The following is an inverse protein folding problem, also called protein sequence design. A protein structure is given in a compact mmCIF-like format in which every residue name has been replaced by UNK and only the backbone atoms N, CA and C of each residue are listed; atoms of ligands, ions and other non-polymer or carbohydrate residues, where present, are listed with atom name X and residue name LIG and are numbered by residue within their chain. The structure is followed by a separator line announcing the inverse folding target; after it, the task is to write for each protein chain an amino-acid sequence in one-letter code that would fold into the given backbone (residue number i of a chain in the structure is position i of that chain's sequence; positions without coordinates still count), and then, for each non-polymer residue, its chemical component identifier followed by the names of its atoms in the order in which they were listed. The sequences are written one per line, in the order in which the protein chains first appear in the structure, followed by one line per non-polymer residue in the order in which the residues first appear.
data_IF_285017324688
#
_entry.id   IF_285017324688
#
_cell.length_a   1.000
_cell.length_b   1.000
_cell.length_c   1.000
_cell.angle_alpha   90.00
_cell.angle_beta   90.00
_cell.angle_gamma   90.00
#
_symmetry.space_group_name_H-M   'P 1'
#
loop_
_entity.id
_entity.type
_entity.pdbx_description
1 polymer ?
#
# COMPACT_ATOMS: atom_id res chain seq x y z
N UNK A 1 5.41 0.08 -5.35
CA UNK A 1 3.92 -0.25 -5.59
C UNK A 1 3.66 0.92 -5.65
N UNK A 2 3.13 1.71 -6.37
CA UNK A 2 2.31 3.49 -6.49
C UNK A 2 1.07 3.22 -6.33
N UNK A 3 0.53 3.77 -5.29
CA UNK A 3 -0.31 3.45 -4.43
C UNK A 3 -0.81 4.70 -4.26
N UNK A 4 -2.32 4.77 -4.04
CA UNK A 4 -3.34 6.03 -3.66
C UNK A 4 -3.53 6.53 -2.24
N UNK A 5 -3.40 7.92 -2.28
CA UNK A 5 -3.74 8.56 -0.62
C UNK A 5 -4.15 7.46 0.88
N UNK A 6 -5.43 6.49 0.19
CA UNK A 6 -5.84 5.35 0.85
C UNK A 6 -4.65 3.81 0.92
N UNK A 7 -3.78 3.80 0.25
CA UNK A 7 -3.26 2.96 0.12
C UNK A 7 -3.51 1.86 -0.51
N UNK A 8 -4.46 2.29 -1.73
CA UNK A 8 -4.50 0.95 -2.48
C UNK A 8 -3.83 1.15 -3.88
N UNK A 9 -3.36 0.36 -3.79
CA UNK A 9 -2.32 0.30 -5.28
C UNK A 9 -2.73 0.43 -6.62
N UNK A 10 -2.25 1.09 -7.44
CA UNK A 10 -2.64 1.54 -8.42
C UNK A 10 -2.31 0.85 -9.56
N UNK A 11 -0.84 0.70 -8.96
CA UNK A 11 0.72 0.05 -10.03
C UNK A 11 1.67 -0.75 -9.43
N UNK A 12 2.01 -2.06 -9.89
CA UNK A 12 3.13 -2.56 -9.22
C UNK A 12 4.21 -2.65 -9.99
N UNK A 13 5.80 -2.71 -9.75
CA UNK A 13 6.72 -2.82 -10.59
C UNK A 13 6.75 -4.07 -10.95
N UNK A 14 7.63 -4.86 -11.63
CA UNK A 14 8.04 -6.28 -11.69
C UNK A 14 8.53 -6.88 -10.84
N UNK A 15 9.89 -5.76 -9.98
CA UNK A 15 10.58 -6.39 -8.90
C UNK A 15 9.20 -6.69 -7.49
N UNK A 16 8.37 -5.85 -7.35
CA UNK A 16 7.53 -6.12 -6.31
C UNK A 16 6.84 -7.15 -6.60
N UNK A 17 6.33 -7.58 -7.57
CA UNK A 17 5.42 -8.70 -8.55
C UNK A 17 6.58 -10.22 -8.24
N UNK A 18 7.34 -10.19 -8.47
CA UNK A 18 8.53 -11.29 -8.35
C UNK A 18 8.96 -11.23 -6.72
N UNK A 19 9.06 -9.91 -6.26
CA UNK A 19 9.39 -9.87 -4.45
C UNK A 19 7.68 -10.71 -3.74
N UNK A 20 6.62 -10.47 -4.16
CA UNK A 20 5.58 -11.21 -3.14
C UNK A 20 5.18 -11.92 -4.15
N UNK A 21 5.51 -12.30 -5.08
CA UNK A 21 4.51 -13.54 -6.22
C UNK A 21 3.20 -13.48 -6.81
N UNK A 22 2.46 -12.43 -6.75
CA UNK A 22 1.30 -11.86 -7.20
C UNK A 22 1.31 -11.37 -8.85
N UNK A 23 0.32 -11.03 -9.45
CA UNK A 23 0.00 -11.36 -10.71
C UNK A 23 -0.25 -9.67 -10.73
N UNK A 24 0.24 -8.78 -11.27
CA UNK A 24 -0.26 -7.63 -11.31
C UNK A 24 -1.65 -7.14 -10.91
N UNK A 25 -2.48 -7.62 -12.46
CA UNK A 25 -4.18 -8.00 -11.72
C UNK A 25 -4.85 -8.39 -10.91
N UNK A 26 -3.35 -8.99 -9.83
CA UNK A 26 -4.26 -9.34 -7.70
C UNK A 26 -3.54 -8.52 -7.51
N UNK A 27 -2.43 -7.71 -7.31
CA UNK A 27 -2.11 -6.21 -6.74
C UNK A 27 -2.80 -4.75 -7.29
N UNK A 28 -3.25 -4.79 -8.25
CA UNK A 28 -4.21 -3.55 -8.54
C UNK A 28 -5.75 -3.63 -8.04
N UNK A 29 -5.84 -2.65 -7.06
CA UNK A 29 -7.13 -2.03 -6.42
C UNK A 29 -7.29 -2.47 -5.02
N UNK A 30 -5.57 -3.28 -5.21
CA UNK A 30 -5.69 -4.55 -3.49
C UNK A 30 -4.93 -3.16 -2.64
N UNK A 31 -5.57 -3.21 -1.45
CA UNK A 31 -4.85 -2.31 0.00
C UNK A 31 -3.68 -2.94 0.45
N UNK A 32 -2.69 -1.72 0.36
CA UNK A 32 -1.60 -3.15 1.44
C UNK A 32 -1.85 -3.34 2.47
N UNK A 33 -2.83 -2.77 3.29
CA UNK A 33 -3.56 -3.19 4.81
C UNK A 33 -4.09 -4.57 4.89
N UNK A 34 -4.11 -5.66 3.26
CA UNK A 34 -4.39 -6.64 3.05
C UNK A 34 -3.07 -7.68 2.57
N UNK A 35 -2.33 -6.57 2.45
CA UNK A 35 -1.09 -7.70 2.49
C UNK A 35 -0.10 -7.45 3.98
N UNK A 36 -0.37 -6.67 4.79
CA UNK A 36 0.16 -6.18 6.24
C UNK A 36 -0.22 -7.57 6.83
N UNK A 37 0.44 -8.11 7.86
CA UNK A 37 0.52 -9.24 9.24
C UNK A 37 -1.03 -8.45 9.48
N UNK A 38 -1.60 -8.99 10.21
CA UNK A 38 -3.09 -8.98 10.70
C UNK A 38 -2.63 -7.83 12.39
N UNK A 39 -1.12 -8.70 12.82
CA UNK A 39 -0.70 -7.96 14.20
C UNK A 39 0.18 -6.44 13.66
N UNK A 40 0.30 -6.10 12.85
CA UNK A 40 1.22 -5.32 12.18
C UNK A 40 0.39 -3.98 11.32
N UNK A 41 -0.92 -4.29 10.88
CA UNK A 41 -1.35 -3.17 10.93
C UNK A 41 -2.17 -1.83 11.05
N UNK A 42 -1.60 -1.77 12.42
CA UNK A 42 -1.76 -0.48 13.00
C UNK A 42 -0.39 -0.02 13.19
N UNK A 43 1.06 -0.28 12.79
CA UNK A 43 1.81 0.19 12.54
C UNK A 43 2.19 0.67 11.23
N UNK A 44 1.00 -0.08 10.18
CA UNK A 44 1.09 0.51 9.03
C UNK A 44 0.44 1.58 8.80
N UNK A 45 -1.17 1.59 9.82
CA UNK A 45 -1.47 3.42 9.97
C UNK A 45 -1.04 4.28 10.43
N UNK A 46 -0.06 3.99 11.50
CA UNK A 46 0.81 4.76 12.29
C UNK A 46 1.61 5.63 11.42
N UNK A 47 2.35 5.12 10.78
CA UNK A 47 3.57 5.62 9.21
C UNK A 47 2.36 6.22 8.28
N UNK A 48 1.67 5.48 7.88
CA UNK A 48 0.44 5.96 6.77
C UNK A 48 0.07 7.57 7.63
N UNK A 49 -0.58 7.26 8.48
CA UNK A 49 -1.08 8.91 9.38
C UNK A 49 0.06 10.16 9.74
N UNK A 50 0.82 9.78 9.51
CA UNK A 50 2.27 10.44 9.86
C UNK A 50 2.68 10.82 8.59
N UNK A 51 2.68 10.33 7.50
CA UNK A 51 2.90 10.98 6.21
C UNK A 51 2.05 11.96 5.69
N UNK A 52 0.61 11.43 5.96
CA UNK A 52 -0.57 12.68 4.91
C UNK A 52 -1.43 13.70 6.11
N UNK A 53 -1.61 13.51 7.54
CA UNK A 53 -1.79 14.31 8.87
C UNK A 53 -1.36 15.78 8.63
N UNK A 54 0.28 15.44 8.46
CA UNK A 54 0.59 17.12 9.00
C UNK A 54 0.55 17.81 7.64
N UNK A 55 0.47 17.13 6.67
CA UNK A 55 0.36 17.72 5.24
C UNK A 55 -0.86 18.21 4.72
N UNK A 56 -1.75 17.68 5.40
CA UNK A 56 -3.46 17.61 5.47
C UNK A 56 -4.18 17.16 3.77
N UNK A 57 -3.18 16.25 3.14
CA UNK A 57 -3.60 14.87 1.94
C UNK A 57 -4.85 14.48 2.73
N UNK A 58 -5.83 14.59 1.68
CA UNK A 58 -6.69 13.84 2.19
C UNK A 58 -6.82 12.24 1.43
N UNK A 59 -7.43 11.46 2.63
CA UNK A 59 -7.56 9.82 2.03
C UNK A 59 -8.42 9.46 0.85
N UNK A 60 -7.73 9.10 -0.32
CA UNK A 60 -8.40 9.13 -1.84
C UNK A 60 -8.20 7.87 -2.06
N UNK A 61 -9.10 6.58 -2.64
CA UNK A 61 -9.23 5.42 -3.59
C UNK A 61 -8.44 5.88 -5.06
N UNK A 62 -8.41 6.92 -5.59
CA UNK A 62 -8.30 6.94 -6.50
C UNK A 62 -7.02 8.17 -6.66
N UNK A 63 -5.70 7.60 -7.31
CA UNK A 63 -4.42 8.52 -8.02
C UNK A 63 -4.82 8.24 -8.82
N UNK A 64 -5.30 10.07 -8.98
CA UNK A 64 -5.41 10.75 -10.70
C UNK A 64 -5.80 9.38 -11.61
N UNK A 65 -7.17 9.33 -12.08
CA UNK A 65 -7.41 8.30 -13.45
C UNK A 65 -5.96 7.11 -13.69
N UNK A 66 -6.86 6.31 -13.24
CA UNK A 66 -5.13 4.67 -13.34
C UNK A 66 -4.80 5.04 -14.58
N UNK A 67 -5.07 5.08 -16.17
CA UNK A 67 -4.76 5.35 -17.29
C UNK A 67 -3.61 6.12 -17.34
N UNK A 68 -3.26 7.58 -16.26
CA UNK A 68 -2.41 8.31 -16.00
C UNK A 68 -1.68 7.78 -15.44
N UNK A 69 -1.92 6.96 -14.29
CA UNK A 69 -0.67 6.48 -13.51
C UNK A 69 -0.06 5.36 -14.38
N UNK A 70 -0.92 4.44 -15.28
CA UNK A 70 -0.31 3.52 -15.96
C UNK A 70 0.68 4.11 -16.70
N UNK A 71 -0.05 4.84 -17.91
CA UNK A 71 0.73 5.83 -18.85
C UNK A 71 2.44 6.04 -18.38
N UNK A 72 2.46 7.02 -17.18
CA UNK A 72 3.38 7.64 -16.98
C UNK A 72 4.79 6.78 -16.23
N UNK A 73 5.95 7.76 -17.02
CA UNK A 73 7.03 6.60 -16.28
C UNK A 73 7.60 6.15 -15.24
N UNK A 74 7.71 5.05 -14.94
CA UNK A 74 7.64 4.79 -13.52
C UNK A 74 9.12 5.06 -12.97
N UNK A 75 9.88 6.37 -13.55
CA UNK A 75 11.17 6.85 -13.38
C UNK A 75 10.59 8.08 -12.63
N UNK A 76 9.31 8.75 -13.19
CA UNK A 76 8.27 10.43 -12.61
C UNK A 76 7.43 9.69 -11.67
N UNK A 77 6.76 8.44 -11.30
CA UNK A 77 6.28 8.43 -11.07
C UNK A 77 7.06 7.93 -8.92
N UNK A 78 8.58 7.14 -9.24
CA UNK A 78 9.12 7.29 -8.48
C UNK A 78 9.48 8.63 -7.55
N UNK A 79 9.32 9.72 -8.23
CA UNK A 79 9.85 10.71 -7.91
C UNK A 79 9.51 11.08 -6.46
N UNK A 80 10.04 12.00 -5.53
CA UNK A 80 9.27 12.41 -4.28
C UNK A 80 8.64 13.85 -4.43
N UNK A 81 7.55 13.98 -3.92
CA UNK A 81 7.15 15.26 -3.66
C UNK A 81 8.22 16.15 -3.07
N UNK A 82 8.31 17.91 -3.77
CA UNK A 82 8.76 18.72 -2.73
C UNK A 82 8.15 18.99 -0.97
N UNK A 83 8.91 18.37 -0.38
CA UNK A 83 8.74 18.78 1.26
C UNK A 83 8.17 17.18 1.94
N UNK A 84 8.42 16.38 1.30
CA UNK A 84 7.73 15.18 1.49
C UNK A 84 9.04 14.29 2.43
N UNK A 85 8.47 13.50 3.26
CA UNK A 85 9.56 13.06 4.15
C UNK A 85 9.06 11.23 3.68
N UNK A 86 10.00 10.51 4.44
CA UNK A 86 10.46 9.20 4.10
C UNK A 86 9.87 8.30 5.31
N UNK A 87 9.45 7.60 5.60
CA UNK A 87 8.48 6.85 6.47
C UNK A 87 8.79 5.55 6.43
N UNK A 88 9.29 4.88 7.36
CA UNK A 88 9.76 3.31 7.43
C UNK A 88 9.38 2.36 8.39
N UNK A 89 9.16 0.97 8.11
CA UNK A 89 9.29 0.15 9.37
C UNK A 89 9.44 -0.52 8.50
N UNK A 90 10.04 -2.14 9.45
CA UNK A 90 10.03 -3.49 9.41
C UNK A 90 8.61 -4.64 9.31
N UNK A 91 8.00 -4.58 8.90
CA UNK A 91 6.93 -5.70 8.90
C UNK A 91 6.31 -6.56 8.29
N UNK A 92 5.91 -8.00 8.15
CA UNK A 92 5.38 -8.84 7.71
C UNK A 92 4.19 -8.54 6.62
N UNK A 93 5.20 -8.72 5.17
CA UNK A 93 3.90 -8.88 4.28
C UNK A 93 3.79 -10.21 3.71
N UNK A 94 2.63 -10.75 3.29
CA UNK A 94 1.52 -11.99 2.50
C UNK A 94 2.36 -12.40 1.29
N UNK A 95 2.62 -12.93 0.87
CA UNK A 95 2.66 -13.52 -0.57
C UNK A 95 2.11 -14.02 -0.47
N UNK A 96 1.77 -14.23 -2.42
CA UNK A 96 0.43 -15.06 -3.52
C UNK A 96 0.67 -16.32 -2.82
N UNK A 97 1.60 -17.12 -1.88
CA UNK A 97 1.74 -18.48 -1.74
C UNK A 97 0.81 -18.18 0.30
N UNK A 98 0.16 -17.81 0.69
CA UNK A 98 -0.36 -17.30 2.02
C UNK A 98 0.64 -17.22 2.96
N UNK A 99 1.65 -17.37 2.80
CA UNK A 99 3.08 -17.12 3.70
C UNK A 99 3.34 -15.84 3.88
N UNK A 100 4.33 -15.66 5.30
CA UNK A 100 4.27 -14.14 5.56
C UNK A 100 5.97 -13.67 5.46
N UNK A 101 6.70 -13.12 4.80
CA UNK A 101 7.64 -12.47 5.29
C UNK A 101 8.48 -11.29 5.55
N UNK A 102 9.31 -11.03 6.21
CA UNK A 102 9.51 -9.71 6.78
C UNK A 102 10.15 -8.61 4.92
N UNK A 103 9.36 -7.61 5.73
CA UNK A 103 9.99 -6.48 4.27
C UNK A 103 10.50 -5.31 5.37
N UNK A 104 11.32 -4.84 5.16
CA UNK A 104 11.52 -2.87 5.09
C UNK A 104 10.36 -2.09 4.13
N UNK A 105 9.45 -1.75 4.46
CA UNK A 105 8.46 -1.08 4.12
C UNK A 105 8.68 0.20 4.28
N UNK A 106 9.09 1.11 3.16
CA UNK A 106 9.27 2.67 3.21
C UNK A 106 8.40 3.55 2.23
N UNK A 107 7.52 4.72 3.14
CA UNK A 107 6.23 5.33 2.25
C UNK A 107 6.98 6.73 2.32
N UNK A 108 6.32 7.21 1.15
CA UNK A 108 6.75 8.84 0.63
C UNK A 108 5.76 9.06 -0.41
N UNK A 109 6.12 10.37 -0.24
CA UNK A 109 4.51 11.30 -0.95
C UNK A 109 4.99 11.33 -2.66
N UNK A 110 4.25 10.84 -3.58
CA UNK A 110 4.85 11.07 -4.79
C UNK A 110 4.88 12.32 -5.28
N UNK A 111 5.74 13.27 -5.57
CA UNK A 111 6.17 14.35 -6.89
C UNK A 111 5.46 14.12 -8.41
N UNK A 112 5.89 13.04 -8.99
CA UNK A 112 5.28 12.86 -10.08
C UNK A 112 4.01 13.59 -11.29
N UNK A 113 3.55 14.22 -10.48
CA UNK A 113 2.09 15.02 -10.77
C UNK A 113 2.23 16.08 -10.70
N UNK A 114 3.61 16.76 -9.99
CA UNK A 114 3.83 18.34 -9.93
C UNK A 114 3.14 18.34 -8.13
N UNK A 115 3.25 17.53 -7.44
CA UNK A 115 2.71 17.60 -5.97
C UNK A 115 4.16 18.18 -5.35
N UNK A 116 3.85 19.21 -4.59
CA UNK A 116 4.04 20.35 -3.50
C UNK A 116 3.89 20.64 -2.39
N UNK A 117 4.44 20.12 -1.54
CA UNK A 117 3.25 20.11 0.14
C UNK A 117 3.74 21.35 0.49
N UNK A 118 4.42 22.10 0.20
CA UNK A 118 4.33 23.86 0.39
C UNK A 118 2.98 24.46 0.01
N UNK A 119 2.63 23.75 -1.40
CA UNK A 119 1.20 24.44 -1.97
C UNK A 119 0.13 23.76 -2.03
N UNK A 120 -0.97 23.83 -1.07
CA UNK A 120 -2.22 22.93 -0.49
C UNK A 120 -3.41 22.59 -1.95
N UNK A 121 -2.74 23.19 -3.03
CA UNK A 121 -3.57 23.50 -4.52
C UNK A 121 -2.91 21.91 -5.50
N UNK A 122 -1.68 21.36 -4.99
CA UNK A 122 -1.47 20.64 -5.51
C UNK A 122 -1.56 19.21 -4.89
N UNK A 123 -1.84 19.33 -3.41
CA UNK A 123 -1.96 18.23 -2.91
C UNK A 123 -3.55 17.02 -3.35
N UNK A 124 -4.18 17.64 -4.01
CA UNK A 124 -5.08 16.56 -5.25
C UNK A 124 -4.39 15.53 -5.71
N UNK A 125 -3.38 15.88 -6.24
CA UNK A 125 -2.87 15.00 -6.91
C UNK A 125 -1.81 14.10 -6.88
N UNK A 126 -1.54 14.09 -5.07
CA UNK A 126 -0.58 13.24 -4.34
C UNK A 126 -1.12 11.79 -4.59
N UNK A 127 0.12 11.00 -4.42
CA UNK A 127 -0.21 9.86 -4.18
C UNK A 127 1.33 8.84 -3.53
N UNK A 128 0.67 7.49 -3.03
CA UNK A 128 2.07 7.65 -2.25
C UNK A 128 2.90 6.29 -2.92
N UNK A 129 3.84 6.53 -2.97
CA UNK A 129 5.19 5.75 -3.30
C UNK A 129 5.59 4.24 -2.18
N UNK A 130 5.06 3.36 -2.24
CA UNK A 130 5.53 2.20 -1.27
C UNK A 130 6.94 1.57 -1.96
N UNK A 131 8.01 1.45 -1.73
CA UNK A 131 8.82 1.13 -1.42
C UNK A 131 9.70 -0.87 -0.86
N UNK A 132 9.43 -1.85 -1.24
CA UNK A 132 9.57 -2.99 -0.49
C UNK A 132 10.99 -3.31 -0.34
N UNK A 133 11.45 -3.67 0.54
CA UNK A 133 12.91 -4.18 0.62
C UNK A 133 12.82 -5.72 1.66
N UNK A 134 12.96 -6.76 0.69
CA UNK A 134 13.08 -8.21 1.36
C UNK A 134 13.93 -8.02 2.40
N UNK A 135 13.71 -8.48 3.66
CA UNK A 135 14.62 -8.69 4.97
C UNK A 135 14.60 -10.11 5.16
N UNK A 136 16.14 -10.67 4.75
CA UNK A 136 16.51 -12.21 4.96
C UNK A 136 15.50 -12.89 6.31
N UNK A 137 15.81 -13.84 6.33
CA UNK A 137 15.05 -14.82 7.76
C UNK A 137 15.26 -14.03 9.11
N UNK A 138 16.55 -13.44 9.38
CA UNK A 138 17.40 -13.07 9.95
C UNK A 138 16.36 -11.85 11.21
N UNK A 139 16.26 -11.19 10.26
CA UNK A 139 15.48 -9.62 10.39
C UNK A 139 14.34 -9.56 11.62
N UNK A 140 14.10 -10.41 12.78
CA UNK A 140 13.49 -10.29 13.99
C UNK A 140 13.67 -8.71 14.16
N UNK A 141 12.60 -8.40 14.41
CA UNK A 141 12.44 -6.87 14.92
C UNK A 141 13.05 -7.22 16.61
N UNK A 142 14.47 -6.82 16.52
CA UNK A 142 14.85 -6.89 17.94
C UNK A 142 14.59 -6.66 19.58
N UNK A 143 12.63 -6.34 19.17
CA UNK A 143 12.61 -5.58 20.43
C UNK A 143 11.95 -6.05 21.20
N UNK A 144 11.93 -7.41 20.99
CA UNK A 144 11.44 -8.81 22.17
C UNK A 144 12.09 -9.56 22.72
N UNK A 145 13.39 -9.64 22.76
CA UNK A 145 14.36 -10.39 22.95
C UNK A 145 15.32 -10.22 24.10
N UNK A 146 14.84 -8.74 25.27
CA UNK A 146 15.18 -8.47 26.15
C UNK A 146 15.22 -8.80 27.30
N UNK A 147 14.37 -9.93 27.44
CA UNK A 147 13.38 -10.30 28.96
C UNK A 147 13.62 -11.56 29.39
N UNK A 148 14.88 -12.51 29.28
CA UNK A 148 14.91 -13.51 29.58
C UNK A 148 16.41 -14.31 29.69
N UNK A 149 17.32 -13.54 29.84
CA UNK A 149 18.95 -14.35 30.67
C UNK A 149 18.74 -13.21 31.66
N UNK A 150 18.22 -13.72 32.73
CA UNK A 150 18.87 -13.36 34.06
C UNK A 150 18.27 -13.98 35.07
N UNK A 151 18.57 -15.55 35.51
CA UNK A 151 18.80 -16.18 36.97
C UNK A 151 18.72 -17.54 36.79
N UNK A 152 19.89 -18.11 36.32
CA UNK A 152 20.09 -19.27 36.87
C UNK A 152 22.00 -19.45 37.17
N UNK A 153 22.55 -18.94 38.78
CA UNK A 153 23.25 -19.14 39.53
C UNK A 153 22.95 -20.31 40.44
N UNK A 154 24.03 -21.35 40.47
CA UNK A 154 23.39 -22.48 40.95
C UNK A 154 24.10 -21.57 42.73
N UNK A 155 23.28 -22.37 43.82
CA UNK A 155 23.65 -21.91 45.08
C UNK A 155 24.83 -23.35 45.50
N UNK A 156 25.71 -23.11 46.22
CA UNK A 156 26.84 -23.93 47.08
C UNK A 156 25.56 -23.94 48.28
N UNK A 157 26.81 -25.76 48.78
CA UNK A 157 25.85 -26.30 50.01
C UNK A 157 26.40 -25.40 51.45
N UNK A 158 25.81 -25.40 52.43
CA UNK A 158 25.84 -25.30 53.37
C UNK A 158 24.61 -26.12 54.61
N UNK A 159 24.72 -26.60 55.66
CA UNK A 159 24.22 -27.87 55.70
C UNK A 159 23.29 -27.66 57.69
N UNK A 160 22.37 -27.55 57.27
CA UNK A 160 21.58 -28.33 58.59
C UNK A 160 21.39 -27.09 59.68
N UNK A 161 20.42 -27.82 60.87
CA UNK A 161 18.79 -27.79 60.72
C UNK A 161 18.13 -27.16 61.98
N UNK A 162 16.71 -27.24 61.84
CA UNK A 162 15.62 -27.43 62.51
C UNK A 162 14.85 -26.28 62.70
N UNK A 163 13.07 -26.17 62.90
CA UNK A 163 11.87 -25.63 63.58
C UNK A 163 10.81 -25.76 62.49
N UNK A 164 10.01 -26.86 62.97
CA UNK A 164 8.25 -27.04 62.95
C UNK A 164 8.04 -25.27 62.69
N UNK A 165 6.54 -25.68 61.59
CA UNK A 165 5.40 -24.96 61.58
C UNK A 165 4.62 -25.09 60.10
N UNK A 166 4.00 -25.87 59.75
CA UNK A 166 2.41 -26.91 59.71
C UNK A 166 1.82 -25.85 59.93
N UNK A 167 1.34 -25.27 58.44
CA UNK A 167 -0.33 -25.31 58.48
C UNK A 167 -0.48 -24.81 57.01
N UNK A 168 -0.88 -25.59 55.89
CA UNK A 168 -2.56 -26.11 55.94
C UNK A 168 -3.77 -24.98 55.16
N UNK A 169 -4.25 -25.31 54.43
CA UNK A 169 -5.57 -24.39 53.73
C UNK A 169 -5.15 -24.36 51.81
N UNK A 170 -5.15 -24.96 51.34
CA UNK A 170 -6.77 -25.40 50.36
C UNK A 170 -7.24 -24.00 50.00
N UNK A 171 -7.74 -24.56 48.42
CA UNK A 171 -8.75 -24.74 47.69
C UNK A 171 -9.35 -23.29 47.17
N UNK A 172 -9.37 -23.20 46.42
CA UNK A 172 -9.93 -22.07 45.25
C UNK A 172 -10.18 -21.92 44.22
N UNK A 173 -11.07 -22.83 42.98
CA UNK A 173 -12.05 -22.34 42.26
C UNK A 173 -12.70 -21.33 41.87
N UNK A 174 -12.79 -20.22 40.74
CA UNK A 174 -14.05 -19.91 40.32
C UNK A 174 -13.26 -19.11 38.91
N UNK A 175 -13.88 -19.89 37.46
CA UNK A 175 -13.74 -19.93 36.61
C UNK A 175 -14.86 -18.33 36.47
N UNK A 176 -14.74 -17.32 35.80
CA UNK A 176 -15.58 -16.26 35.62
C UNK A 176 -15.85 -16.61 33.55
N UNK A 177 -16.84 -17.10 33.56
CA UNK A 177 -17.53 -16.84 31.79
C UNK A 177 -18.67 -16.07 32.23
N UNK A 178 -18.70 -14.87 31.04
CA UNK A 178 -19.73 -14.03 30.81
C UNK A 178 -19.94 -14.02 29.47
N UNK A 179 -20.87 -14.56 29.31
CA UNK A 179 -21.87 -14.64 27.61
C UNK A 179 -22.67 -13.64 28.16
N UNK A 180 -22.29 -12.45 26.71
CA UNK A 180 -23.05 -11.41 26.34
C UNK A 180 -24.19 -12.25 25.34
N UNK A 181 -25.29 -11.91 25.61
CA UNK A 181 -26.34 -12.62 24.70
C UNK A 181 -26.47 -11.10 23.48
N UNK A 182 -27.42 -11.26 22.49
CA UNK A 182 -27.27 -10.87 20.94
C UNK A 182 -28.77 -10.68 21.22
N UNK A 183 -29.33 -9.39 21.26
CA UNK A 183 -30.63 -8.90 21.29
C UNK A 183 -30.73 -8.69 19.98
N UNK A 184 -31.54 -9.58 18.80
CA UNK A 184 -32.10 -9.44 17.68
C UNK A 184 -33.56 -9.09 17.53
N UNK A 185 -33.67 -7.81 16.91
CA UNK A 185 -35.31 -7.84 16.42
C UNK A 185 -35.20 -7.85 15.12
N UNK A 186 -35.91 -8.89 14.83
CA UNK A 186 -37.16 -9.24 13.38
C UNK A 186 -37.67 -8.35 13.74
N UNK A 187 -38.23 -7.38 12.48
CA UNK A 187 -39.75 -7.36 11.69
C UNK A 187 -39.59 -6.09 10.56
N UNK A 188 -39.93 -6.41 9.81
CA UNK A 188 -40.87 -5.67 8.64
C UNK A 188 -41.14 -6.30 7.45
N UNK A 189 -42.15 -7.14 7.03
CA UNK A 189 -42.51 -7.61 5.85
C UNK A 189 -43.41 -6.42 5.44
N UNK A 190 -43.66 -6.65 3.78
CA UNK A 190 -45.23 -5.98 2.97
C UNK A 190 -45.02 -5.05 2.84
N UNK A 191 -45.81 -5.15 1.18
CA UNK A 191 -45.49 -6.10 0.03
C UNK A 191 -46.00 -5.12 -1.38
N UNK A 192 -45.64 -5.86 -2.16
CA UNK A 192 -45.61 -5.92 -3.64
C UNK A 192 -46.96 -4.86 -4.04
N UNK A 193 -46.01 -4.07 -5.11
CA UNK A 193 -47.31 -3.73 -6.18
C UNK A 193 -46.92 -3.60 -7.81
N UNK A 194 -47.90 -4.49 -8.34
CA UNK A 194 -47.99 -4.52 -9.31
C UNK A 194 -49.01 -3.17 -9.70
N UNK A 195 -48.88 -2.18 -11.00
CA UNK A 195 -49.81 -1.78 -11.64
C UNK A 195 -49.04 -1.78 -13.25
N UNK A 196 -50.19 -2.89 -13.93
CA UNK A 196 -49.92 -2.54 -15.51
C UNK A 196 -50.65 -1.70 -16.42
N UNK A 197 -50.47 -1.33 -17.48
CA UNK A 197 -51.26 -0.82 -18.78
C UNK A 197 -50.61 1.02 -18.67
N UNK A 198 -49.62 1.59 -20.04
CA UNK A 198 -50.88 1.09 -21.47
C UNK A 198 -51.47 1.98 -21.43
N UNK A 199 -51.10 3.31 -22.97
CA UNK A 199 -52.04 4.08 -23.90
C UNK A 199 -51.35 4.84 -24.26
N UNK A 200 -50.43 4.74 -25.25
CA UNK A 200 -50.91 4.97 -26.63
C UNK A 200 -50.89 6.38 -27.12
N UNK A 201 -50.56 6.45 -28.58
CA UNK A 201 -50.75 7.49 -29.70
C UNK A 201 -50.05 9.07 -29.92
N UNK A 202 -49.27 9.23 -30.53
CA UNK A 202 -49.50 10.81 -31.44
C UNK A 202 -48.14 10.90 -31.98
N UNK A 203 -47.48 10.87 -32.52
CA UNK A 203 -47.89 10.71 -34.28
C UNK A 203 -47.48 12.76 -34.76
N UNK A 204 -46.22 12.49 -35.18
CA UNK A 204 -46.20 13.60 -36.97
C UNK A 204 -45.52 14.65 -36.12
N UNK A 205 -44.51 15.56 -36.67
CA UNK A 205 -44.06 15.84 -37.91
C UNK A 205 -42.49 16.12 -38.13
N UNK A 206 -41.84 15.28 -38.83
CA UNK A 206 -41.25 15.42 -40.49
C UNK A 206 -40.37 17.01 -40.23
N UNK A 207 -39.27 16.83 -40.44
CA UNK A 207 -38.12 17.73 -41.67
C UNK A 207 -36.69 17.18 -41.62
N UNK A 208 -36.65 16.84 -43.17
CA UNK A 208 -35.55 16.38 -43.79
C UNK A 208 -34.59 17.40 -43.90
N UNK A 209 -33.68 17.62 -43.23
CA UNK A 209 -32.96 18.57 -43.74
C UNK A 209 -31.30 17.96 -43.92
N UNK A 210 -30.91 17.92 -45.41
CA UNK A 210 -29.79 17.09 -45.48
C UNK A 210 -28.75 18.11 -46.12
N UNK A 211 -27.24 17.72 -46.22
CA UNK A 211 -26.47 18.62 -46.85
C UNK A 211 -25.15 19.30 -45.37
N UNK A 212 -24.22 18.67 -45.72
CA UNK A 212 -23.41 18.75 -46.40
C UNK A 212 -22.02 18.13 -45.87
N UNK A 213 -20.83 16.79 -45.88
CA UNK A 213 -19.76 16.19 -45.68
C UNK A 213 -18.92 17.32 -45.97
N UNK A 214 -18.36 17.41 -44.74
CA UNK A 214 -16.94 18.45 -44.35
C UNK A 214 -15.74 17.88 -44.14
N UNK A 215 -14.86 17.77 -45.95
CA UNK A 215 -13.52 17.65 -45.60
C UNK A 215 -12.98 17.04 -44.51
N UNK A 216 -12.10 15.79 -45.14
CA UNK A 216 -11.00 15.59 -44.57
C UNK A 216 -9.84 16.73 -43.94
N UNK A 217 -9.40 16.79 -43.13
CA UNK A 217 -8.49 17.50 -42.36
C UNK A 217 -6.93 16.27 -42.51
N UNK A 218 -6.48 16.62 -43.55
CA UNK A 218 -5.13 15.80 -43.48
C UNK A 218 -4.22 16.66 -42.63
N UNK A 219 -3.72 15.70 -41.10
CA UNK A 219 -2.93 16.18 -40.13
C UNK A 219 -1.94 16.16 -41.23
N UNK A 220 -0.84 17.31 -41.24
CA UNK A 220 0.66 17.15 -42.02
C UNK A 220 1.40 16.12 -40.53
N UNK A 221 2.29 15.57 -40.94
CA UNK A 221 3.44 15.43 -40.08
C UNK A 221 4.16 16.24 -39.82
N UNK A 222 4.84 16.31 -37.98
CA UNK A 222 5.55 17.68 -37.86
C UNK A 222 6.94 17.57 -38.75
N UNK A 223 7.43 18.65 -38.64
CA UNK A 223 9.29 18.76 -39.39
C UNK A 223 10.13 17.83 -38.65
N UNK A 224 10.58 16.76 -39.42
CA UNK A 224 11.47 15.98 -38.60
C UNK A 224 13.11 17.26 -38.23
N UNK A 225 13.14 17.20 -37.09
CA UNK A 225 14.62 17.96 -36.88
C UNK A 225 15.23 17.60 -37.05
N UNK A 226 16.48 17.30 -37.91
CA UNK A 226 17.69 16.43 -37.60
C UNK A 226 18.78 17.20 -37.12
N UNK A 227 18.93 16.54 -36.11
CA UNK A 227 19.96 17.03 -34.72
C UNK A 227 21.21 16.31 -35.65
N UNK A 228 21.79 17.28 -36.20
CA UNK A 228 23.15 16.99 -36.56
C UNK A 228 23.79 18.22 -35.51
N UNK A 229 24.83 17.35 -34.73
CA UNK A 229 25.92 17.74 -33.53
C UNK A 229 26.23 16.52 -32.78
N UNK A 230 27.10 15.94 -32.44
CA UNK A 230 28.40 15.75 -32.90
C UNK A 230 28.82 14.47 -32.19
N UNK A 231 29.56 13.27 -33.23
CA UNK A 231 30.13 12.41 -32.61
C UNK A 231 31.26 12.80 -32.39
N UNK A 232 31.65 12.45 -30.82
CA UNK A 232 32.98 12.39 -30.48
C UNK A 232 33.68 11.20 -30.30
N UNK A 233 34.46 10.79 -30.74
CA UNK A 233 35.18 9.78 -31.11
C UNK A 233 36.52 10.09 -30.07
N UNK A 234 36.74 9.48 -29.20
CA UNK A 234 38.15 9.36 -28.49
C UNK A 234 37.78 8.41 -27.42
N UNK A 235 38.74 7.36 -27.92
CA UNK A 235 39.75 7.16 -28.02
C UNK A 235 40.50 5.58 -27.23
N UNK A 236 41.03 5.11 -27.96
CA UNK A 236 41.22 3.74 -26.82
C UNK A 236 42.97 4.14 -26.18
N UNK A 237 43.24 3.89 -25.02
CA UNK A 237 44.41 3.28 -24.53
C UNK A 237 43.76 2.87 -23.33
N UNK A 238 43.81 1.95 -23.09
CA UNK A 238 44.96 0.50 -22.61
C UNK A 238 45.59 0.55 -21.74
N UNK A 239 45.66 -0.82 -20.72
CA UNK A 239 46.40 -0.97 -19.79
C UNK A 239 45.41 -1.37 -18.23
N UNK A 240 45.64 -2.62 -18.17
CA UNK A 240 46.51 -3.41 -17.60
C UNK A 240 46.61 -3.67 -16.18
N UNK A 241 46.40 -4.92 -15.62
CA UNK A 241 46.69 -4.95 -14.45
C UNK A 241 45.83 -4.92 -13.19
N UNK A 242 45.18 -6.53 -12.76
CA UNK A 242 45.92 -7.44 -11.62
C UNK A 242 45.93 -7.15 -10.42
N UNK A 243 44.88 -7.71 -9.35
CA UNK A 243 45.55 -8.63 -8.33
C UNK A 243 44.56 -8.06 -6.90
N UNK A 244 44.19 -9.50 -6.98
CA UNK A 244 43.48 -9.58 -5.28
C UNK A 244 42.31 -9.82 -4.91
#
# INVERSE_FOLDING_TARGET
MICSTNLQCARSSEECIALLGYKPSELNERSLFELVHPSETSRLQEIWTSLIDPVGVIPQSVPAAADVVMSTPAARLMAPAAGTIFVQENMRLRQRNGMYDFYSVRLHLGGGFGVDLYRRETLDRAYIVASLLKLGNDARPSHLESNTRRDDEPPQSTSVPNGLSRQDSSRGVKRSSAEMDLDEPAASSHPASSRTASHTNGAAANASTSYPASKTAACSPPPVVRSLLTDRTRGNTGRDGILC
#
